data_IF_087246905944
#
_entry.id   IF_087246905944
#
_cell.length_a   1.000
_cell.length_b   1.000
_cell.length_c   1.000
_cell.angle_alpha   90.00
_cell.angle_beta   90.00
_cell.angle_gamma   90.00
#
_symmetry.space_group_name_H-M   'P 1'
#
loop_
_entity.id
_entity.type
_entity.pdbx_description
1 polymer ?
#
# COMPACT_ATOMS: atom_id res chain seq x y z
N UNK A 1 -37.09 16.47 4.62
CA UNK A 1 -36.10 16.71 5.30
C UNK A 1 -35.47 16.25 3.70
N UNK A 2 -34.96 17.68 2.97
CA UNK A 2 -33.98 17.72 1.70
C UNK A 2 -32.70 16.64 1.72
N UNK A 3 -32.35 15.62 1.16
CA UNK A 3 -31.17 15.24 1.15
C UNK A 3 -30.12 15.80 0.30
N UNK A 4 -28.38 15.99 1.09
CA UNK A 4 -27.66 16.84 0.98
C UNK A 4 -27.04 16.50 -1.00
N UNK A 5 -26.53 17.56 -1.51
CA UNK A 5 -26.31 17.03 -2.70
C UNK A 5 -25.22 16.07 -3.08
N UNK A 6 -24.80 15.22 -3.62
CA UNK A 6 -23.73 14.12 -3.34
C UNK A 6 -22.67 15.10 -3.52
N UNK A 7 -22.02 14.56 -3.05
CA UNK A 7 -20.31 15.35 -3.08
C UNK A 7 -19.10 15.25 -4.39
N UNK A 8 -18.54 15.96 -5.23
CA UNK A 8 -17.76 16.12 -6.45
C UNK A 8 -17.51 14.36 -6.16
N UNK A 9 -17.06 13.69 -7.10
CA UNK A 9 -16.40 12.36 -7.09
C UNK A 9 -14.85 12.75 -6.77
N UNK A 10 -14.49 13.88 -7.27
CA UNK A 10 -13.12 14.59 -6.94
C UNK A 10 -12.52 14.36 -5.53
N UNK A 11 -13.62 14.97 -4.72
CA UNK A 11 -13.40 14.98 -3.24
C UNK A 11 -13.53 13.94 -3.01
N UNK A 12 -14.23 13.03 -3.09
CA UNK A 12 -14.51 11.35 -2.37
C UNK A 12 -13.00 10.65 -3.08
N UNK A 13 -12.41 11.08 -4.05
CA UNK A 13 -11.07 9.90 -4.07
C UNK A 13 -9.98 10.67 -3.47
N UNK A 14 -9.70 12.46 -3.47
CA UNK A 14 -8.49 12.44 -2.44
C UNK A 14 -9.11 12.09 -1.18
N UNK A 15 -9.94 12.42 -0.81
CA UNK A 15 -10.26 12.05 0.79
C UNK A 15 -9.72 10.47 0.95
N UNK A 16 -10.41 9.63 0.22
CA UNK A 16 -10.15 8.65 0.33
C UNK A 16 -8.84 8.02 -0.08
N UNK A 17 -7.69 8.50 -0.88
CA UNK A 17 -6.27 8.39 -0.85
C UNK A 17 -5.64 9.37 0.28
N UNK A 18 -6.18 10.26 0.85
CA UNK A 18 -5.75 10.84 1.88
C UNK A 18 -5.30 10.06 3.26
N UNK A 19 -6.87 8.97 3.49
CA UNK A 19 -7.27 8.24 4.56
C UNK A 19 -6.34 7.07 4.28
N UNK A 20 -6.03 6.44 2.86
CA UNK A 20 -5.61 5.34 2.69
C UNK A 20 -3.83 5.33 3.26
N UNK A 21 -3.08 7.03 2.38
CA UNK A 21 -2.02 6.97 2.80
C UNK A 21 -1.39 7.09 4.35
N UNK A 22 -2.55 7.70 5.58
CA UNK A 22 -1.94 7.90 7.21
C UNK A 22 -2.50 6.84 7.13
N UNK A 23 -3.01 5.66 7.17
CA UNK A 23 -3.34 4.10 7.71
C UNK A 23 -2.37 3.70 7.59
N UNK A 24 -1.56 3.60 6.29
CA UNK A 24 -0.64 2.63 5.92
C UNK A 24 0.92 3.19 6.25
N UNK A 25 1.04 4.90 6.33
CA UNK A 25 1.53 5.16 7.18
C UNK A 25 2.65 5.22 8.84
N UNK A 26 1.01 4.49 8.80
CA UNK A 26 1.18 4.37 10.41
C UNK A 26 1.55 3.02 10.58
N UNK A 27 1.99 1.88 10.10
CA UNK A 27 1.98 1.04 10.04
C UNK A 27 3.87 0.48 10.00
N UNK A 28 4.39 0.46 11.09
CA UNK A 28 6.08 0.87 10.84
C UNK A 28 6.78 -0.51 9.96
N UNK A 29 5.90 -1.57 9.78
CA UNK A 29 6.63 -2.71 9.11
C UNK A 29 6.42 -1.91 7.37
N UNK A 30 5.33 -1.84 7.51
CA UNK A 30 4.99 -1.26 5.43
C UNK A 30 6.19 0.32 5.28
N UNK A 31 6.28 0.71 6.60
CA UNK A 31 7.41 2.24 6.07
C UNK A 31 9.01 1.36 6.10
N UNK A 32 9.64 0.08 7.05
CA UNK A 32 10.38 -0.62 7.20
C UNK A 32 10.67 -0.81 5.77
N UNK A 33 9.52 -2.18 4.79
CA UNK A 33 9.51 -2.71 3.79
C UNK A 33 9.67 -1.26 2.64
N UNK A 34 9.39 -0.09 2.44
CA UNK A 34 9.09 0.78 1.49
C UNK A 34 7.83 0.64 0.75
N UNK A 35 7.05 -0.32 1.14
CA UNK A 35 5.93 -0.42 0.85
C UNK A 35 4.77 0.47 0.06
N UNK A 36 4.12 1.13 -0.85
CA UNK A 36 3.67 1.78 -1.50
C UNK A 36 2.28 1.36 -2.15
N UNK A 37 1.26 1.86 -2.73
CA UNK A 37 0.16 2.02 -2.69
C UNK A 37 -0.30 2.84 -4.11
N UNK A 38 -0.33 2.20 -5.08
CA UNK A 38 -1.27 2.94 -6.02
C UNK A 38 -2.84 2.53 -6.79
N UNK A 39 -3.48 3.86 -6.29
CA UNK A 39 -4.76 3.76 -6.73
C UNK A 39 -5.02 4.02 -8.31
N UNK A 40 -5.65 3.19 -8.67
CA UNK A 40 -6.91 3.70 -10.20
C UNK A 40 -7.88 3.22 -10.18
N UNK A 41 -8.87 3.95 -9.96
CA UNK A 41 -10.09 4.39 -9.86
C UNK A 41 -10.30 3.11 -8.99
N UNK A 42 -11.08 2.22 -8.78
CA UNK A 42 -11.40 0.83 -7.59
C UNK A 42 -10.08 0.08 -7.78
N UNK A 43 -9.35 -0.24 -8.32
CA UNK A 43 -8.44 -0.83 -8.32
C UNK A 43 -7.13 -0.35 -7.41
N UNK A 44 -6.55 -0.79 -6.44
CA UNK A 44 -5.11 -0.70 -5.50
C UNK A 44 -4.20 -1.35 -5.91
N UNK A 45 -3.10 -1.17 -6.23
CA UNK A 45 -1.94 -1.76 -6.53
C UNK A 45 -0.78 -1.46 -5.58
N UNK A 46 0.15 -2.58 -4.56
CA UNK A 46 0.59 -2.35 -3.90
C UNK A 46 1.56 -2.59 -4.35
N UNK A 47 3.17 -2.18 -4.03
CA UNK A 47 4.28 -1.82 -4.63
C UNK A 47 5.41 -2.17 -3.70
N UNK A 48 5.84 -3.26 -4.14
CA UNK A 48 7.21 -3.48 -3.18
C UNK A 48 8.62 -2.89 -3.66
N UNK A 49 9.35 -1.96 -3.73
CA UNK A 49 10.62 -1.44 -4.37
C UNK A 49 11.76 -2.33 -4.17
N UNK A 50 12.44 -2.27 -4.93
CA UNK A 50 13.72 -3.31 -4.87
C UNK A 50 14.60 -2.56 -3.77
N UNK A 51 15.63 -3.13 -2.50
CA UNK A 51 16.72 -2.73 -1.79
C UNK A 51 17.36 -3.88 -1.25
N UNK A 52 18.46 -3.44 -1.19
CA UNK A 52 19.37 -4.77 -0.75
C UNK A 52 18.91 -5.51 0.36
N UNK A 53 18.25 -4.90 1.09
CA UNK A 53 18.04 -5.43 2.76
C UNK A 53 16.77 -6.41 2.34
N UNK A 54 16.25 -6.60 1.44
CA UNK A 54 15.03 -7.56 0.99
C UNK A 54 15.84 -8.90 0.55
N UNK A 55 16.86 -8.60 0.48
CA UNK A 55 17.51 -10.06 -0.28
C UNK A 55 18.27 -10.92 0.91
N UNK A 56 17.30 -12.20 0.80
CA UNK A 56 17.82 -13.19 2.23
C UNK A 56 18.53 -14.44 1.71
N UNK A 57 19.09 -14.30 0.53
CA UNK A 57 20.12 -15.13 -0.61
C UNK A 57 21.00 -14.26 -1.05
N UNK A 58 22.03 -13.82 -0.83
CA UNK A 58 23.10 -13.57 -1.54
C UNK A 58 23.47 -13.77 -3.11
N UNK A 59 23.35 -15.13 -2.77
CA UNK A 59 24.33 -16.13 -3.65
C UNK A 59 23.16 -16.39 -4.83
N UNK A 60 22.39 -16.29 -4.26
CA UNK A 60 20.80 -16.36 -6.08
C UNK A 60 19.96 -15.26 -5.90
N UNK A 61 20.67 -14.06 -5.51
CA UNK A 61 20.11 -12.94 -4.83
C UNK A 61 18.26 -12.82 -4.64
N UNK A 62 18.10 -13.97 -3.52
CA UNK A 62 16.42 -14.12 -3.91
C UNK A 62 15.80 -13.74 -2.76
N UNK A 63 14.60 -12.50 -3.07
CA UNK A 63 13.88 -11.92 -2.11
C UNK A 63 13.88 -12.81 -0.38
N UNK A 64 14.00 -12.27 0.65
CA UNK A 64 13.81 -13.03 1.89
C UNK A 64 12.58 -13.76 1.40
N UNK A 65 12.07 -15.02 2.21
CA UNK A 65 10.55 -15.50 2.17
C UNK A 65 9.75 -14.76 2.72
N UNK A 66 10.35 -14.98 4.12
CA UNK A 66 8.93 -13.18 4.90
C UNK A 66 9.08 -12.45 4.25
N UNK A 67 9.43 -11.56 3.68
CA UNK A 67 9.00 -10.08 3.09
C UNK A 67 8.37 -10.63 2.00
N UNK A 68 8.22 -11.41 1.26
CA UNK A 68 7.14 -11.87 0.36
C UNK A 68 5.97 -12.20 1.27
N UNK A 69 6.27 -12.74 1.73
CA UNK A 69 4.91 -13.01 2.78
C UNK A 69 4.25 -11.97 3.53
N UNK A 70 4.73 -11.48 3.86
CA UNK A 70 4.19 -10.08 4.35
C UNK A 70 3.17 -9.15 3.40
N UNK A 71 4.65 -9.05 2.67
CA UNK A 71 3.68 -7.89 1.19
C UNK A 71 2.33 -8.51 0.59
N UNK A 72 2.44 -9.81 0.63
CA UNK A 72 1.05 -10.02 0.22
C UNK A 72 0.20 -10.26 1.17
N UNK A 73 0.28 -10.52 2.34
CA UNK A 73 -0.40 -10.45 3.20
C UNK A 73 -0.90 -8.72 3.62
N UNK A 74 0.13 -8.05 3.52
CA UNK A 74 -0.76 -6.42 3.78
C UNK A 74 -0.81 -5.93 2.25
N UNK A 75 -0.82 -6.46 1.10
CA UNK A 75 -1.73 -6.30 -0.21
C UNK A 75 -3.10 -6.92 -0.21
N UNK A 76 -3.48 -8.08 0.93
CA UNK A 76 -4.38 -8.08 0.90
C UNK A 76 -5.06 -7.88 1.72
N UNK A 77 -4.67 -7.20 3.07
CA UNK A 77 -5.56 -6.82 4.25
C UNK A 77 -6.25 -5.33 4.19
N UNK A 78 -5.60 -4.22 3.36
CA UNK A 78 -5.67 -3.04 2.73
C UNK A 78 -6.43 -2.68 2.07
#
# INVERSE_FOLDING_TARGET
MTRPKPEPVQIIKERRDTALKVLIGGIPYVNFLGIRFDRRGDELTAILPFSDKLIGNPFLPAIHGGVTSAFLEITAMI
#
